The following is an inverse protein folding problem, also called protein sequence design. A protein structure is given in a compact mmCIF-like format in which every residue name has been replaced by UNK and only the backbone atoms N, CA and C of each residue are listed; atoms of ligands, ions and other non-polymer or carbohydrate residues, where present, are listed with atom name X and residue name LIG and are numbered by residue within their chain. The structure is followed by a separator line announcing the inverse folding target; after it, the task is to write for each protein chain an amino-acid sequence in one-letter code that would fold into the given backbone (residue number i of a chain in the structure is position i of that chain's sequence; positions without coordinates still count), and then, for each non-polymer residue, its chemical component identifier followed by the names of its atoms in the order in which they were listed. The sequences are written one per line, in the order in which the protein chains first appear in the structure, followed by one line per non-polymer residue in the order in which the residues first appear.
data_IF_574197032078
#
_entry.id   IF_574197032078
#
_cell.length_a   1.000
_cell.length_b   1.000
_cell.length_c   1.000
_cell.angle_alpha   90.00
_cell.angle_beta   90.00
_cell.angle_gamma   90.00
#
_symmetry.space_group_name_H-M   'P 1'
#
loop_
_entity.id
_entity.type
_entity.pdbx_description
1 polymer ?
#
# COMPACT_ATOMS: atom_id res chain seq x y z
N UNK A 1 18.12 -16.64 -3.77
CA UNK A 1 17.92 -14.82 -3.83
C UNK A 1 19.56 -14.87 -4.13
N UNK A 2 20.01 -14.06 -5.32
CA UNK A 2 21.15 -13.38 -5.55
C UNK A 2 21.37 -12.19 -4.55
N UNK A 3 22.81 -12.14 -4.43
CA UNK A 3 23.18 -10.56 -3.88
C UNK A 3 22.41 -9.79 -4.68
N UNK A 4 22.61 -9.63 -6.18
CA UNK A 4 22.03 -8.56 -6.38
C UNK A 4 20.37 -7.63 -6.10
N UNK A 5 19.54 -8.85 -6.19
CA UNK A 5 18.39 -9.46 -5.65
C UNK A 5 18.17 -8.79 -4.53
N UNK A 6 19.22 -9.35 -3.15
CA UNK A 6 18.66 -8.76 -2.01
C UNK A 6 19.50 -7.16 -1.81
N UNK A 7 20.08 -6.51 -2.62
CA UNK A 7 20.52 -5.08 -2.65
C UNK A 7 19.49 -4.00 -3.40
N UNK A 8 18.75 -4.17 -4.52
CA UNK A 8 17.81 -3.93 -5.12
C UNK A 8 16.86 -3.90 -4.17
N UNK A 9 16.44 -5.09 -3.18
CA UNK A 9 15.03 -5.37 -2.38
C UNK A 9 15.58 -4.40 -1.06
N UNK A 10 16.58 -4.04 -0.94
CA UNK A 10 17.20 -3.25 0.50
C UNK A 10 17.16 -1.97 -0.02
N UNK A 11 17.78 -1.13 -1.75
CA UNK A 11 17.69 -0.08 -1.86
C UNK A 11 15.64 0.52 -1.88
N UNK A 12 15.15 -0.48 -2.64
CA UNK A 12 13.53 -0.13 -2.72
C UNK A 12 12.67 0.03 -1.15
N UNK A 13 13.61 -0.70 -0.38
CA UNK A 13 13.38 -0.40 1.05
C UNK A 13 13.25 0.89 1.44
N UNK A 14 14.97 1.20 0.85
CA UNK A 14 15.46 2.17 1.44
C UNK A 14 14.43 3.35 0.68
N UNK A 15 14.21 3.69 -0.47
CA UNK A 15 13.73 4.55 -1.45
C UNK A 15 11.85 4.86 -0.61
N UNK A 16 11.50 3.68 -0.11
CA UNK A 16 10.18 3.57 0.19
C UNK A 16 9.92 4.39 1.69
N UNK A 17 11.20 4.29 2.31
CA UNK A 17 11.58 5.29 3.71
C UNK A 17 11.56 6.70 3.57
N UNK A 18 12.32 6.60 2.48
CA UNK A 18 12.85 8.27 1.97
C UNK A 18 11.69 9.22 2.12
N UNK A 19 10.68 8.15 0.59
CA UNK A 19 9.32 9.04 0.67
C UNK A 19 8.47 9.11 0.79
N UNK A 20 8.66 8.36 2.77
CA UNK A 20 7.63 8.74 3.52
C UNK A 20 7.93 9.62 4.09
N UNK A 21 8.86 9.42 4.43
CA UNK A 21 9.94 10.75 5.37
C UNK A 21 9.43 12.13 4.73
N UNK A 22 9.85 12.50 3.66
CA UNK A 22 9.16 13.74 2.93
C UNK A 22 7.50 13.74 3.00
N UNK A 23 7.43 13.22 2.81
CA UNK A 23 5.44 13.21 2.96
C UNK A 23 4.93 13.71 4.39
N UNK A 24 5.80 13.22 5.48
CA UNK A 24 6.14 13.29 6.78
C UNK A 24 6.00 14.91 7.31
N UNK A 25 7.34 15.26 6.34
CA UNK A 25 7.78 16.59 6.54
C UNK A 25 7.45 17.25 5.97
N UNK A 26 6.42 17.38 4.98
CA UNK A 26 6.09 18.12 4.21
C UNK A 26 4.41 18.83 4.87
N UNK A 27 4.11 20.35 5.19
CA UNK A 27 3.00 21.03 5.52
C UNK A 27 1.75 20.12 5.08
N UNK A 28 1.32 20.52 3.82
CA UNK A 28 0.41 19.44 3.28
C UNK A 28 0.64 18.30 2.75
N UNK A 29 0.21 17.10 3.56
CA UNK A 29 0.40 15.29 2.92
C UNK A 29 0.05 15.32 1.67
N UNK A 30 -1.32 15.61 1.42
CA UNK A 30 -2.03 15.17 0.49
C UNK A 30 -1.76 16.24 -0.78
N UNK A 31 -1.14 17.27 -0.50
CA UNK A 31 -0.67 18.24 -1.98
C UNK A 31 0.92 17.55 -2.04
N UNK A 32 1.60 17.47 -1.07
CA UNK A 32 2.94 16.35 -0.98
C UNK A 32 2.97 15.05 -1.82
N UNK A 33 2.09 14.16 -1.47
CA UNK A 33 1.66 12.87 -2.51
C UNK A 33 1.55 13.44 -3.55
N UNK A 34 0.26 14.28 -4.32
CA UNK A 34 0.17 14.33 -5.20
C UNK A 34 0.90 14.99 -6.45
N UNK A 35 1.77 15.85 -5.54
CA UNK A 35 3.23 16.01 -6.23
C UNK A 35 3.61 15.25 -6.87
N UNK A 36 3.82 14.24 -5.82
CA UNK A 36 4.99 12.97 -5.95
C UNK A 36 4.46 12.61 -7.11
N UNK A 37 2.97 12.13 -7.20
CA UNK A 37 2.27 11.27 -7.80
C UNK A 37 3.04 11.78 -9.08
N UNK A 38 2.52 13.33 -9.79
CA UNK A 38 2.48 14.32 -10.72
C UNK A 38 3.92 13.63 -11.53
N UNK A 39 4.77 13.89 -10.45
CA UNK A 39 6.15 13.87 -11.13
C UNK A 39 6.96 12.61 -11.60
N UNK A 40 6.01 11.07 -10.73
CA UNK A 40 6.77 9.73 -11.15
C UNK A 40 6.06 9.98 -12.53
N UNK A 41 4.13 10.08 -12.45
CA UNK A 41 3.69 10.07 -14.24
C UNK A 41 4.66 10.91 -15.01
N UNK A 42 4.78 12.02 -14.55
CA UNK A 42 5.82 12.80 -15.90
C UNK A 42 6.77 11.99 -15.92
N UNK A 43 7.99 11.76 -15.21
CA UNK A 43 8.69 10.79 -15.46
C UNK A 43 8.58 9.45 -16.34
N UNK A 44 7.33 8.34 -15.95
CA UNK A 44 7.02 7.34 -16.62
C UNK A 44 6.70 7.84 -18.38
N UNK A 45 5.67 8.97 -18.19
CA UNK A 45 5.44 9.66 -19.61
C UNK A 45 6.46 9.75 -20.29
N UNK A 46 7.80 10.89 -19.88
CA UNK A 46 9.03 10.57 -21.02
C UNK A 46 9.83 9.55 -21.21
N UNK A 47 9.31 8.45 -20.37
CA UNK A 47 10.07 6.85 -20.80
C UNK A 47 9.57 6.24 -21.49
N UNK A 48 7.87 6.64 -21.62
CA UNK A 48 7.01 5.48 -22.61
C UNK A 48 7.55 5.58 -23.91
N UNK A 49 8.55 6.30 -24.54
CA UNK A 49 8.42 5.99 -26.07
C UNK A 49 9.74 5.15 -25.85
N UNK A 50 10.32 5.04 -25.12
CA UNK A 50 11.69 4.15 -24.95
C UNK A 50 11.40 2.54 -24.51
N UNK A 51 10.30 2.47 -24.29
CA UNK A 51 9.97 1.26 -24.05
C UNK A 51 8.83 0.93 -25.11
N UNK A 52 9.53 -0.82 -24.48
CA UNK A 52 8.55 -1.67 -25.79
C UNK A 52 7.24 -1.51 -24.72
N UNK A 53 5.69 -1.46 -25.80
CA UNK A 53 4.37 -1.90 -25.31
C UNK A 53 4.10 -3.37 -24.67
N UNK A 54 3.27 -3.11 -23.57
CA UNK A 54 2.65 -4.01 -22.98
C UNK A 54 2.62 -4.96 -23.56
N UNK A 55 2.46 -6.02 -23.22
CA UNK A 55 1.74 -7.50 -23.74
C UNK A 55 0.56 -7.23 -23.93
N UNK A 56 -0.23 -7.52 -24.98
CA UNK A 56 -1.89 -7.73 -24.79
C UNK A 56 -2.33 -8.16 -23.67
N UNK A 57 -2.11 -9.45 -23.12
CA UNK A 57 -2.99 -9.54 -22.32
C UNK A 57 -2.41 -8.91 -20.86
N UNK A 58 -1.78 -8.16 -21.09
CA UNK A 58 -1.87 -6.94 -19.63
C UNK A 58 -2.61 -6.28 -19.63
N UNK A 59 -3.46 -6.13 -20.97
CA UNK A 59 -4.41 -4.79 -20.69
C UNK A 59 -5.65 -4.41 -20.10
N UNK A 60 -6.03 -5.89 -19.91
CA UNK A 60 -7.37 -6.06 -19.46
C UNK A 60 -6.49 -5.89 -17.60
N UNK A 61 -5.58 -5.95 -17.00
CA UNK A 61 -4.86 -5.70 -15.73
C UNK A 61 -4.88 -4.73 -14.97
N UNK A 62 -3.76 -3.73 -16.31
CA UNK A 62 -3.59 -2.23 -16.88
C UNK A 62 -5.00 -1.51 -15.85
N UNK A 63 -5.92 -1.84 -16.88
CA UNK A 63 -7.52 -1.03 -16.71
C UNK A 63 -8.23 -1.00 -15.22
N UNK A 64 -8.46 -2.56 -15.43
CA UNK A 64 -8.53 -3.03 -13.72
C UNK A 64 -7.99 -2.38 -12.33
N UNK A 65 -6.69 -2.23 -12.52
CA UNK A 65 -5.77 -1.68 -11.80
C UNK A 65 -6.07 -0.52 -11.67
N UNK A 66 -5.86 0.51 -12.56
CA UNK A 66 -5.94 1.84 -12.66
C UNK A 66 -7.88 2.14 -11.89
N UNK A 67 -8.62 1.41 -12.11
CA UNK A 67 -9.99 1.32 -11.74
C UNK A 67 -9.69 0.80 -10.47
N UNK A 68 -9.40 0.05 -9.59
CA UNK A 68 -9.11 -0.25 -7.98
C UNK A 68 -8.34 0.68 -7.18
N UNK A 69 -7.53 1.28 -7.88
CA UNK A 69 -6.34 2.70 -7.60
C UNK A 69 -7.35 3.68 -7.00
N UNK A 70 -8.29 3.96 -7.84
CA UNK A 70 -9.77 4.87 -7.40
C UNK A 70 -10.38 4.94 -5.68
N UNK A 71 -10.58 3.60 -5.87
CA UNK A 71 -11.30 2.96 -5.01
C UNK A 71 -10.46 3.00 -3.80
N UNK A 72 -8.82 2.35 -3.66
CA UNK A 72 -7.98 2.68 -2.69
C UNK A 72 -7.99 4.27 -2.47
N UNK A 73 -7.88 5.08 -3.32
CA UNK A 73 -7.83 6.71 -2.85
C UNK A 73 -9.35 7.44 -1.87
N UNK A 74 -10.36 6.99 -2.86
CA UNK A 74 -11.48 7.14 -1.85
C UNK A 74 -11.35 7.25 -0.90
N UNK A 75 -11.00 5.29 -0.51
CA UNK A 75 -11.14 5.13 1.33
C UNK A 75 -9.69 5.67 1.77
N UNK A 76 -8.97 6.10 1.21
CA UNK A 76 -7.77 6.82 2.01
C UNK A 76 -7.92 8.00 2.31
N UNK A 77 -8.59 8.93 0.98
CA UNK A 77 -8.83 10.26 1.64
C UNK A 77 -10.03 10.18 2.60
N UNK A 78 -10.98 9.38 2.66
CA UNK A 78 -12.29 9.70 3.43
C UNK A 78 -11.70 9.11 5.06
N UNK A 79 -10.61 8.01 5.10
CA UNK A 79 -10.26 8.02 6.32
C UNK A 79 -9.59 9.04 7.16
N UNK A 80 -8.52 9.65 6.41
CA UNK A 80 -8.17 10.96 6.70
C UNK A 80 -8.83 12.17 7.12
N UNK A 81 -10.22 12.11 6.70
CA UNK A 81 -11.29 13.39 6.65
C UNK A 81 -11.84 12.72 7.93
N UNK A 82 -11.68 11.34 8.43
CA UNK A 82 -12.33 10.92 9.74
C UNK A 82 -11.85 10.66 10.94
N UNK A 83 -9.98 10.50 10.58
CA UNK A 83 -9.50 10.14 11.76
C UNK A 83 -7.87 10.61 11.75
N UNK A 84 -6.77 10.75 12.47
CA UNK A 84 -5.60 10.79 12.47
C UNK A 84 -4.61 9.47 11.49
N UNK A 85 -4.03 10.69 11.07
CA UNK A 85 -3.07 9.67 10.06
C UNK A 85 -2.35 8.91 10.94
N UNK A 86 -1.71 8.81 12.17
CA UNK A 86 -0.86 7.92 12.87
C UNK A 86 -2.16 7.12 13.74
N UNK A 87 -3.41 6.88 12.92
CA UNK A 87 -4.25 5.52 13.52
C UNK A 87 -4.59 4.84 11.96
N UNK A 88 -4.51 5.38 11.09
CA UNK A 88 -5.60 5.13 9.34
C UNK A 88 -4.11 4.82 8.64
N UNK A 89 -2.90 4.96 8.88
CA UNK A 89 -1.82 4.55 7.81
C UNK A 89 -1.16 3.39 8.18
N UNK A 90 -1.46 3.34 9.56
CA UNK A 90 -0.63 2.13 10.02
C UNK A 90 -1.74 0.65 9.86
N UNK A 91 -2.79 1.32 10.56
CA UNK A 91 -4.08 0.30 9.71
C UNK A 91 -4.26 -0.18 8.80
N UNK A 92 -4.30 0.85 7.47
CA UNK A 92 -4.25 0.30 6.00
C UNK A 92 -2.94 -0.47 5.64
N UNK A 93 -1.93 0.02 6.10
CA UNK A 93 -0.76 -0.77 5.67
C UNK A 93 -0.36 -1.66 6.34
N UNK A 94 -0.71 -2.10 7.66
CA UNK A 94 -0.68 -3.56 8.39
C UNK A 94 -1.31 -4.16 8.17
N UNK A 95 -3.03 -4.23 8.02
CA UNK A 95 -3.30 -5.04 7.04
C UNK A 95 -3.54 -5.85 6.28
N UNK A 96 -3.34 -5.25 5.03
CA UNK A 96 -2.87 -5.33 3.35
C UNK A 96 -2.18 -6.60 3.17
N UNK A 97 -0.72 -6.55 3.98
CA UNK A 97 0.05 -7.75 3.70
C UNK A 97 -0.40 -9.55 4.14
N UNK A 98 -1.31 -8.93 5.03
CA UNK A 98 -2.36 -10.36 5.42
C UNK A 98 -2.80 -10.80 4.68
N UNK A 99 -4.03 -9.65 4.21
CA UNK A 99 -4.90 -9.88 2.86
C UNK A 99 -4.61 -10.01 1.69
N UNK A 100 -3.42 -9.97 1.38
CA UNK A 100 -2.73 -10.35 0.23
C UNK A 100 -1.92 -11.72 0.59
N UNK A 101 -1.33 -12.29 1.30
CA UNK A 101 -0.92 -13.59 1.80
C UNK A 101 -2.32 -14.30 1.79
N UNK A 102 -3.10 -13.97 2.00
CA UNK A 102 -4.83 -14.85 2.19
C UNK A 102 -4.89 -14.94 1.12
N UNK A 103 -5.04 -14.01 0.15
CA UNK A 103 -5.73 -14.02 -1.30
C UNK A 103 -4.82 -14.84 -2.34
N UNK A 104 -3.29 -14.71 -1.91
CA UNK A 104 -2.64 -15.23 -3.06
C UNK A 104 -2.40 -16.99 -2.58
N UNK A 105 -2.98 -17.44 -1.48
CA UNK A 105 -3.26 -18.64 -1.22
C UNK A 105 -4.66 -18.85 -1.73
N UNK A 106 -5.17 -18.46 -1.47
CA UNK A 106 -6.68 -18.98 -2.09
C UNK A 106 -6.99 -18.52 -3.93
N UNK A 107 -6.38 -17.24 -4.21
CA UNK A 107 -6.85 -17.30 -5.74
C UNK A 107 -5.60 -17.69 -6.54
N UNK A 108 -3.82 -17.76 -6.26
CA UNK A 108 -2.95 -18.30 -6.70
C UNK A 108 -2.70 -19.41 -6.81
N UNK A 109 -2.97 -20.39 -4.86
CA UNK A 109 -2.61 -21.01 -4.94
C UNK A 109 -1.10 -21.33 -4.47
N UNK A 110 -1.02 -19.98 -3.56
CA UNK A 110 0.56 -20.19 -3.33
C UNK A 110 0.53 -20.67 -2.03
N UNK A 111 1.72 -21.26 -1.37
CA UNK A 111 2.28 -21.87 -0.51
C UNK A 111 2.80 -21.36 0.35
N UNK A 112 2.83 -20.80 1.59
CA UNK A 112 3.40 -20.10 2.43
C UNK A 112 4.49 -20.77 3.56
N UNK A 113 5.65 -20.64 3.67
CA UNK A 113 6.30 -21.59 4.80
C UNK A 113 5.57 -21.02 6.42
N UNK A 114 5.43 -21.76 7.27
CA UNK A 114 4.74 -21.12 8.96
C UNK A 114 5.78 -20.53 9.14
N UNK A 115 7.26 -20.14 9.17
CA UNK A 115 8.30 -19.34 9.41
C UNK A 115 7.99 -18.07 8.79
N UNK A 116 7.36 -18.06 7.69
CA UNK A 116 7.22 -16.63 6.70
C UNK A 116 5.59 -16.09 6.79
N UNK A 117 4.91 -16.54 7.14
CA UNK A 117 3.11 -16.60 8.24
C UNK A 117 3.29 -16.42 9.36
N UNK A 118 4.68 -16.97 10.05
CA UNK A 118 4.50 -15.88 11.24
C UNK A 118 5.40 -14.66 11.16
N UNK A 119 6.18 -14.96 10.46
CA UNK A 119 6.86 -13.39 10.20
C UNK A 119 6.15 -12.13 9.80
N UNK A 120 5.32 -12.58 8.53
CA UNK A 120 4.45 -11.59 7.96
C UNK A 120 3.41 -11.35 9.48
N UNK A 121 2.86 -11.82 10.05
CA UNK A 121 1.81 -11.70 11.10
C UNK A 121 2.27 -10.54 12.70
N UNK A 122 3.33 -11.16 12.82
CA UNK A 122 3.85 -10.24 13.62
C UNK A 122 4.30 -8.86 12.79
N UNK A 123 5.05 -8.75 12.18
CA UNK A 123 5.43 -7.98 11.21
C UNK A 123 3.90 -6.55 10.88
N UNK A 124 3.28 -7.42 10.54
CA UNK A 124 1.24 -6.73 11.10
C UNK A 124 0.60 -6.42 11.71
N UNK A 125 0.94 -7.08 12.81
CA UNK A 125 0.81 -6.96 14.36
C UNK A 125 1.56 -5.69 14.70
N UNK A 126 2.72 -5.79 14.45
CA UNK A 126 3.41 -4.62 15.39
C UNK A 126 3.24 -3.35 14.73
N UNK A 127 3.14 -3.27 13.55
CA UNK A 127 2.79 -1.69 12.26
C UNK A 127 1.28 -1.90 12.87
N UNK A 128 0.20 -2.34 13.12
CA UNK A 128 -1.11 -1.79 13.55
C UNK A 128 -1.31 -1.66 14.65
N UNK A 129 -0.35 -2.10 15.65
CA UNK A 129 -0.26 -1.60 16.65
C UNK A 129 0.11 -0.07 17.25
N UNK A 130 0.72 0.13 16.39
CA UNK A 130 0.95 1.54 16.10
C UNK A 130 -0.30 2.65 16.15
N UNK A 131 -1.19 2.16 15.41
CA UNK A 131 -2.68 2.79 15.24
C UNK A 131 -3.14 3.29 16.79
N UNK A 132 -2.62 2.22 17.90
CA UNK A 132 -3.16 2.22 19.21
C UNK A 132 -2.27 2.97 20.31
N UNK A 133 -1.09 3.29 19.56
CA UNK A 133 0.05 4.09 20.78
C UNK A 133 -0.89 5.30 21.47
N UNK A 134 -1.77 5.76 20.93
CA UNK A 134 -2.59 6.85 22.25
C UNK A 134 -4.04 6.04 23.44
N UNK A 135 -4.09 4.74 23.05
CA UNK A 135 -4.99 3.83 23.66
C UNK A 135 -6.11 3.25 22.56
N UNK A 136 -7.04 2.37 23.47
CA UNK A 136 -7.79 2.08 22.15
C UNK A 136 -9.16 2.78 21.77
N UNK A 137 -9.34 2.11 20.55
CA UNK A 137 -10.29 3.13 19.94
C UNK A 137 -11.59 3.56 20.19
N UNK A 138 -12.14 4.60 20.86
CA UNK A 138 -13.47 5.10 21.11
C UNK A 138 -14.42 4.66 19.77
N UNK A 139 -15.96 4.77 20.38
CA UNK A 139 -17.26 4.51 19.63
C UNK A 139 -16.86 5.51 17.86
N UNK A 140 -16.51 6.72 18.61
CA UNK A 140 -16.17 7.64 17.34
C UNK A 140 -15.37 7.64 16.41
N UNK A 141 -14.55 6.58 16.75
CA UNK A 141 -13.11 6.28 15.75
C UNK A 141 -13.79 5.24 14.54
N UNK A 142 -14.46 4.12 14.82
CA UNK A 142 -14.84 3.62 14.09
C UNK A 142 -15.53 3.51 12.85
N UNK A 143 -16.02 4.76 12.18
CA UNK A 143 -15.97 5.35 10.47
C UNK A 143 -14.77 5.10 10.14
N UNK A 144 -13.68 5.68 10.95
CA UNK A 144 -12.22 5.78 10.68
C UNK A 144 -11.26 5.05 10.29
N UNK A 145 -11.60 3.95 11.01
CA UNK A 145 -11.30 2.49 11.36
C UNK A 145 -11.89 1.54 10.28
N UNK A 146 -13.31 1.81 9.73
CA UNK A 146 -13.86 1.58 8.34
C UNK A 146 -13.39 1.61 7.48
N UNK A 147 -12.95 3.13 6.97
CA UNK A 147 -12.16 3.59 6.19
C UNK A 147 -10.82 2.86 5.96
N UNK A 148 -9.98 2.97 6.70
CA UNK A 148 -8.58 2.67 6.75
C UNK A 148 -8.82 0.80 6.51
N UNK A 149 -9.48 -0.59 7.35
CA UNK A 149 -9.26 -1.35 6.88
C UNK A 149 -10.17 -1.73 5.29
N UNK A 150 -11.06 -0.72 4.84
CA UNK A 150 -11.84 -0.39 3.38
C UNK A 150 -10.34 0.25 2.51
N UNK A 151 -9.60 0.68 2.84
CA UNK A 151 -7.94 1.18 2.11
C UNK A 151 -7.10 -0.16 1.88
N UNK A 152 -6.86 -0.94 3.18
CA UNK A 152 -6.29 -2.46 2.77
C UNK A 152 -7.02 -3.08 2.01
N UNK A 153 -8.12 -3.14 1.82
CA UNK A 153 -8.89 -4.09 0.91
C UNK A 153 -8.14 -3.68 -0.02
N UNK A 154 -8.63 -2.57 -0.80
CA UNK A 154 -8.31 -2.12 -2.07
C UNK A 154 -6.83 -1.86 -2.61
N UNK A 155 -6.30 -2.00 -1.63
CA UNK A 155 -4.43 -2.16 -2.02
C UNK A 155 -4.19 -3.37 -2.18
N UNK A 156 -4.75 -4.64 -1.58
CA UNK A 156 -4.99 -6.21 -1.54
C UNK A 156 -5.73 -6.14 -3.45
N UNK A 157 -6.60 -5.86 -3.24
CA UNK A 157 -7.03 -5.53 -4.57
C UNK A 157 -6.05 -5.40 -6.03
N UNK A 158 -6.01 -4.62 -6.08
CA UNK A 158 -4.64 -3.27 -6.47
C UNK A 158 -3.79 -4.42 -6.65
N UNK A 159 -3.37 -4.66 -5.87
CA UNK A 159 -1.97 -5.60 -5.82
C UNK A 159 -2.12 -6.75 -6.46
N UNK A 160 -2.90 -7.65 -6.11
CA UNK A 160 -3.13 -8.87 -6.71
C UNK A 160 -3.85 -8.74 -8.31
N UNK A 161 -4.05 -7.56 -9.01
CA UNK A 161 -4.38 -7.06 -10.01
C UNK A 161 -3.05 -6.79 -10.65
N UNK A 162 -2.01 -6.35 -10.44
CA UNK A 162 -1.08 -5.99 -10.73
C UNK A 162 0.36 -7.01 -10.59
#
# INVERSE_FOLDING_TARGET
MTLLITFLVLFAALLHASWNAFVKSGQDKLLTVALMHACSGGLAFCLLPFLPLPDTAAWPFLALSSVLHWGYYFFLVSGYRHGDLGVIYPLARGSAPLMIAISGAFIAGETFSPLAMTGLGLASVGIISLSFEKGLPKRKHFKAISFALGTGIWITAYTLAD
#
